data_IF_107287793127
#
_entry.id   IF_107287793127
#
_cell.length_a   1.000
_cell.length_b   1.000
_cell.length_c   1.000
_cell.angle_alpha   90.00
_cell.angle_beta   90.00
_cell.angle_gamma   90.00
#
_symmetry.space_group_name_H-M   'P 1'
#
loop_
_entity.id
_entity.type
_entity.pdbx_description
1 polymer ?
#
# COMPACT_ATOMS: atom_id res chain seq x y z
N UNK A 1 33.64 -40.03 10.93
CA UNK A 1 32.27 -40.28 10.30
C UNK A 1 31.04 -39.14 10.98
N UNK A 2 31.98 -38.26 10.55
CA UNK A 2 30.80 -37.13 10.65
C UNK A 2 30.06 -35.92 9.95
N UNK A 3 29.94 -36.84 8.87
CA UNK A 3 29.30 -35.87 7.24
C UNK A 3 27.59 -36.15 7.24
N UNK A 4 26.72 -37.31 7.45
CA UNK A 4 25.66 -37.35 7.54
C UNK A 4 24.77 -36.85 8.35
N UNK A 5 24.77 -36.69 9.80
CA UNK A 5 23.66 -36.11 10.53
C UNK A 5 24.09 -34.33 10.52
N UNK A 6 25.22 -34.21 10.28
CA UNK A 6 25.68 -32.57 9.98
C UNK A 6 24.72 -32.07 8.72
N UNK A 7 24.45 -32.54 7.82
CA UNK A 7 24.07 -32.62 6.36
C UNK A 7 22.54 -32.31 6.52
N UNK A 8 21.48 -33.39 7.66
CA UNK A 8 20.30 -33.37 7.47
C UNK A 8 19.37 -32.30 8.76
N UNK A 9 20.45 -32.42 9.11
CA UNK A 9 20.18 -30.59 10.32
C UNK A 9 20.71 -30.01 9.15
N UNK A 10 21.09 -29.33 8.49
CA UNK A 10 21.05 -28.25 7.28
C UNK A 10 19.94 -28.25 6.68
N UNK A 11 20.18 -29.61 6.13
CA UNK A 11 18.68 -29.57 5.15
C UNK A 11 17.27 -29.29 6.41
N UNK A 12 17.13 -29.63 6.94
CA UNK A 12 15.72 -29.38 8.18
C UNK A 12 15.89 -28.11 8.21
N UNK A 13 16.92 -26.92 9.10
CA UNK A 13 16.99 -25.70 8.89
C UNK A 13 16.76 -25.08 7.55
N UNK A 14 17.23 -25.18 6.54
CA UNK A 14 16.91 -24.51 5.26
C UNK A 14 15.50 -24.16 4.98
N UNK A 15 14.92 -26.28 5.05
CA UNK A 15 13.33 -26.16 4.94
C UNK A 15 12.22 -25.47 5.74
N UNK A 16 12.97 -25.39 6.83
CA UNK A 16 12.27 -24.42 7.86
C UNK A 16 12.52 -22.66 8.00
N UNK A 17 13.52 -22.72 7.61
CA UNK A 17 13.60 -20.55 6.78
C UNK A 17 12.74 -21.06 5.67
N UNK A 18 13.02 -21.53 4.37
CA UNK A 18 12.07 -21.77 3.42
C UNK A 18 10.57 -21.33 3.99
N UNK A 19 9.89 -22.35 4.23
CA UNK A 19 8.72 -22.43 5.10
C UNK A 19 8.21 -20.85 5.82
N UNK A 20 9.52 -20.31 6.72
CA UNK A 20 9.08 -19.09 7.24
C UNK A 20 8.97 -18.10 6.60
N UNK A 21 9.81 -18.28 5.32
CA UNK A 21 10.11 -16.88 4.46
C UNK A 21 8.90 -16.86 3.46
N UNK A 22 8.27 -18.26 2.78
CA UNK A 22 7.01 -17.97 2.23
C UNK A 22 5.99 -17.69 2.84
N UNK A 23 5.33 -17.87 4.51
CA UNK A 23 4.43 -17.71 5.02
C UNK A 23 4.48 -16.10 5.51
N UNK A 24 5.99 -15.56 5.59
CA UNK A 24 5.88 -14.48 5.71
C UNK A 24 5.05 -13.28 4.38
N UNK A 25 6.24 -13.76 3.16
CA UNK A 25 5.74 -13.12 1.90
C UNK A 25 4.20 -13.17 0.83
N UNK A 26 3.98 -14.18 1.67
CA UNK A 26 2.67 -14.69 1.35
C UNK A 26 1.53 -13.42 2.76
N UNK A 27 1.84 -13.23 4.04
CA UNK A 27 1.20 -12.07 4.69
C UNK A 27 1.41 -10.95 3.74
N UNK A 28 2.57 -10.58 3.54
CA UNK A 28 3.03 -8.87 3.21
C UNK A 28 2.42 -8.81 1.97
N UNK A 29 2.46 -9.85 0.53
CA UNK A 29 1.08 -9.91 -0.08
C UNK A 29 -0.76 -9.39 -0.04
N UNK A 30 -1.01 -10.36 1.08
CA UNK A 30 -2.21 -10.25 1.97
C UNK A 30 -2.55 -8.83 2.04
N UNK A 31 -1.37 -7.87 2.81
CA UNK A 31 -1.61 -6.98 3.55
C UNK A 31 -1.69 -6.04 2.16
N UNK A 32 -0.41 -5.91 1.31
CA UNK A 32 -0.40 -4.75 0.14
C UNK A 32 -2.51 -5.54 -0.72
N UNK A 33 -1.98 -6.01 -0.96
CA UNK A 33 -3.71 -6.31 -1.67
C UNK A 33 -4.93 -5.26 -0.73
N UNK A 34 -4.42 -5.79 0.24
CA UNK A 34 -5.92 -5.77 1.38
C UNK A 34 -6.18 -3.73 1.17
N UNK A 35 -4.80 -2.96 1.14
CA UNK A 35 -4.37 -1.99 1.53
C UNK A 35 -4.68 -0.98 0.09
N UNK A 36 -4.16 -1.88 -0.96
CA UNK A 36 -3.90 -1.00 -2.25
C UNK A 36 -4.61 -1.87 -3.54
N UNK A 37 -5.15 -2.88 -3.33
CA UNK A 37 -5.86 -3.91 -4.35
C UNK A 37 -4.41 -4.01 -5.09
N UNK A 38 -3.06 -4.45 -5.02
CA UNK A 38 -1.79 -5.02 -5.43
C UNK A 38 -1.49 -6.33 -4.81
N UNK A 39 -0.52 -6.83 -6.29
CA UNK A 39 -0.11 -8.45 -5.96
C UNK A 39 1.54 -8.55 -5.74
N UNK A 40 1.80 -7.23 -5.25
CA UNK A 40 3.20 -7.13 -5.11
C UNK A 40 3.59 -6.61 -3.79
N UNK A 41 5.30 -7.41 -3.06
CA UNK A 41 5.64 -7.34 -2.05
C UNK A 41 6.25 -6.09 -1.46
N UNK A 42 5.94 -4.93 -2.77
CA UNK A 42 6.40 -3.73 -2.55
C UNK A 42 5.53 -2.61 -2.71
N UNK A 43 4.59 -2.34 -2.09
CA UNK A 43 3.42 -1.42 -2.90
C UNK A 43 4.03 -0.37 -3.31
N UNK A 44 3.28 0.54 -4.19
CA UNK A 44 3.32 1.78 -5.30
C UNK A 44 2.86 3.08 -4.28
N UNK A 45 3.71 3.68 -4.02
CA UNK A 45 3.09 5.61 -3.63
C UNK A 45 2.04 5.33 -3.83
N UNK A 46 1.47 5.43 -5.65
CA UNK A 46 0.00 5.49 -5.80
C UNK A 46 -0.16 4.23 -6.04
N UNK A 47 -1.09 3.77 -5.00
CA UNK A 47 -2.30 2.46 -5.79
C UNK A 47 -3.04 2.52 -6.49
N UNK A 48 -3.68 1.65 -6.89
CA UNK A 48 -4.81 1.30 -7.56
C UNK A 48 -6.07 2.43 -6.98
N UNK A 49 -6.28 1.65 -5.41
CA UNK A 49 -6.98 1.51 -4.42
C UNK A 49 -6.52 2.19 -3.43
N UNK A 50 -6.98 3.16 -2.41
CA UNK A 50 -6.84 3.02 -1.22
C UNK A 50 -7.52 3.28 0.00
N UNK A 51 -7.07 2.68 1.33
CA UNK A 51 -8.25 2.65 1.98
C UNK A 51 -8.29 3.62 3.13
N UNK A 52 -8.71 4.73 3.43
CA UNK A 52 -8.75 5.85 3.76
C UNK A 52 -10.05 6.31 4.45
N UNK A 53 -9.86 6.67 6.23
CA UNK A 53 -10.86 6.97 7.09
C UNK A 53 -11.88 6.49 7.30
N UNK A 54 -12.24 4.73 6.95
CA UNK A 54 -12.78 3.94 7.20
C UNK A 54 -13.32 3.97 5.09
N UNK A 55 -13.36 4.28 4.80
CA UNK A 55 -13.55 4.45 2.97
C UNK A 55 -12.87 3.87 2.16
N UNK A 56 -12.96 3.22 0.62
CA UNK A 56 -12.47 3.26 0.26
C UNK A 56 -12.29 4.00 -1.26
N UNK A 57 -11.18 4.43 -1.92
CA UNK A 57 -11.32 5.41 -3.12
C UNK A 57 -10.24 4.79 -4.57
N UNK A 58 -10.45 4.81 -5.49
CA UNK A 58 -10.04 4.71 -6.89
C UNK A 58 -9.26 5.53 -7.46
N UNK A 59 -8.30 5.40 -7.63
CA UNK A 59 -7.47 6.43 -8.79
C UNK A 59 -7.25 6.10 -9.60
N UNK A 60 -7.78 7.89 -10.10
CA UNK A 60 -7.87 8.53 -11.29
C UNK A 60 -7.11 9.02 -11.77
N UNK A 61 -6.81 9.65 -12.70
CA UNK A 61 -6.30 10.58 -13.76
C UNK A 61 -5.17 11.10 -12.99
N UNK A 62 -4.28 11.25 -13.68
CA UNK A 62 -2.96 12.33 -12.99
C UNK A 62 -3.46 13.59 -12.92
N UNK A 63 -3.38 14.00 -11.85
CA UNK A 63 -3.52 15.95 -11.71
C UNK A 63 -2.46 16.66 -12.07
N UNK A 64 -2.91 17.54 -13.18
CA UNK A 64 -1.37 18.04 -13.88
C UNK A 64 -1.18 19.57 -12.62
N UNK A 65 -2.01 20.01 -12.10
CA UNK A 65 -1.62 21.15 -11.52
C UNK A 65 -1.49 20.24 -10.16
N UNK A 66 -0.83 19.41 -9.95
CA UNK A 66 -0.36 19.28 -8.22
C UNK A 66 -1.25 19.24 -7.29
N UNK A 67 -0.70 19.51 -6.19
CA UNK A 67 -1.54 19.40 -4.86
C UNK A 67 -2.39 20.33 -4.81
N UNK A 68 -3.28 20.29 -4.91
CA UNK A 68 -4.47 21.76 -4.22
C UNK A 68 -3.80 22.80 -3.09
N UNK A 69 -4.28 23.99 -3.23
CA UNK A 69 -3.01 24.70 -2.37
C UNK A 69 -4.20 25.22 -0.80
N UNK A 70 -5.50 24.30 -0.80
CA UNK A 70 -6.13 24.27 0.19
C UNK A 70 -6.22 22.89 0.30
N UNK A 71 -5.53 21.89 0.01
CA UNK A 71 -5.20 20.60 0.83
C UNK A 71 -4.41 20.58 1.78
N UNK A 72 -4.40 19.62 2.94
CA UNK A 72 -3.60 19.14 3.33
C UNK A 72 -3.37 17.70 4.35
N UNK A 73 -1.84 17.95 4.19
CA UNK A 73 -1.54 16.49 4.60
C UNK A 73 -2.38 15.53 5.47
N UNK A 74 -3.17 14.41 5.37
CA UNK A 74 -3.52 13.80 6.57
C UNK A 74 -3.17 12.28 6.46
N UNK A 75 -2.23 11.99 5.47
CA UNK A 75 -1.48 10.47 5.94
C UNK A 75 -0.53 10.03 4.60
N UNK A 76 -0.08 8.72 4.30
CA UNK A 76 0.55 8.07 3.66
C UNK A 76 0.14 6.66 3.71
N UNK A 77 0.05 5.95 2.25
CA UNK A 77 0.05 4.99 1.48
C UNK A 77 1.07 4.20 2.21
N UNK A 78 0.81 2.42 1.99
CA UNK A 78 1.65 1.97 1.99
C UNK A 78 3.10 1.68 1.57
N UNK A 79 2.93 2.29 0.11
CA UNK A 79 4.20 2.45 -0.47
C UNK A 79 5.30 3.84 -0.38
N UNK A 80 4.84 4.69 0.97
CA UNK A 80 4.74 6.07 0.89
C UNK A 80 4.27 7.02 0.62
N UNK A 81 3.66 7.02 -0.53
CA UNK A 81 2.93 8.24 -0.99
C UNK A 81 1.56 9.41 -0.53
N UNK A 82 1.88 10.62 -0.15
CA UNK A 82 1.62 11.06 0.84
C UNK A 82 0.50 11.89 0.71
N UNK A 83 -1.01 10.97 1.15
CA UNK A 83 -2.16 11.65 1.07
C UNK A 83 -2.99 13.11 1.16
N UNK A 84 -3.33 13.69 0.66
CA UNK A 84 -3.78 15.12 1.21
C UNK A 84 -5.52 15.13 0.57
N UNK A 85 -6.06 15.80 1.51
CA UNK A 85 -7.64 16.19 1.53
C UNK A 85 -7.82 17.95 1.35
N UNK A 86 -8.67 18.46 0.70
CA UNK A 86 -8.82 19.69 0.92
C UNK A 86 -9.80 20.30 1.76
N UNK A 87 -9.38 21.13 2.61
CA UNK A 87 -9.92 21.93 3.71
C UNK A 87 -11.23 22.52 3.94
N UNK A 88 -12.33 21.57 3.06
CA UNK A 88 -13.61 21.98 3.55
C UNK A 88 -14.13 21.21 5.15
N UNK A 89 -15.17 21.84 5.84
CA UNK A 89 -15.13 22.13 7.22
C UNK A 89 -16.20 20.56 7.63
N UNK A 90 -15.66 19.51 8.12
CA UNK A 90 -16.83 18.28 9.03
C UNK A 90 -17.51 17.73 7.53
N UNK A 91 -16.82 16.49 6.56
CA UNK A 91 -17.45 15.58 6.09
C UNK A 91 -16.51 14.75 5.39
N UNK A 92 -17.26 13.60 4.62
CA UNK A 92 -16.59 12.66 4.20
C UNK A 92 -15.93 13.57 2.65
N UNK A 93 -14.78 13.47 2.36
CA UNK A 93 -14.09 13.65 1.34
C UNK A 93 -14.54 12.74 -0.18
N UNK A 94 -14.79 13.77 -0.67
CA UNK A 94 -15.65 12.92 -2.49
C UNK A 94 -13.90 12.74 -3.20
N UNK A 95 -13.22 13.23 -2.88
CA UNK A 95 -11.86 13.35 -3.53
C UNK A 95 -10.75 13.45 -2.67
N UNK A 96 -9.58 12.65 -2.33
CA UNK A 96 -8.16 12.64 -2.40
C UNK A 96 -7.29 12.67 -3.29
N UNK A 97 -5.90 13.58 -2.65
CA UNK A 97 -4.66 13.64 -3.41
C UNK A 97 -3.57 12.51 -2.89
N UNK A 98 -3.00 11.85 -4.06
CA UNK A 98 -1.68 11.60 -3.44
C UNK A 98 -0.92 11.75 -4.22
N UNK A 99 0.10 12.13 -3.43
CA UNK A 99 1.50 12.89 -4.19
C UNK A 99 2.61 11.66 -3.74
N UNK A 100 3.01 11.11 -5.18
CA UNK A 100 3.98 10.08 -5.45
C UNK A 100 5.74 10.92 -6.00
N UNK A 101 6.31 11.51 -5.69
CA UNK A 101 7.19 12.24 -5.77
C UNK A 101 6.80 13.80 -6.36
N UNK A 102 7.12 13.73 -7.41
CA UNK A 102 6.46 14.75 -8.44
C UNK A 102 5.17 14.84 -8.54
N UNK A 103 4.61 13.10 -9.22
CA UNK A 103 2.89 13.55 -9.46
C UNK A 103 2.21 13.22 -8.42
N UNK A 104 1.29 13.73 -8.82
CA UNK A 104 -0.03 14.08 -7.82
C UNK A 104 -1.40 12.93 -8.82
N UNK A 105 -2.15 12.08 -7.94
CA UNK A 105 -2.92 11.32 -8.61
C UNK A 105 -4.26 11.26 -7.72
N UNK A 106 -5.78 11.31 -8.27
CA UNK A 106 -6.62 12.33 -7.71
C UNK A 106 -7.20 10.96 -7.32
N UNK A 107 -7.94 10.63 -6.02
CA UNK A 107 -8.76 9.53 -5.62
C UNK A 107 -9.89 10.22 -5.35
N UNK A 108 -10.91 8.87 -6.17
CA UNK A 108 -12.74 9.35 -6.29
C UNK A 108 -12.85 8.69 -5.16
N UNK A 109 -14.07 8.35 -4.34
CA UNK A 109 -14.35 7.73 -3.57
C UNK A 109 -15.47 6.46 -3.91
N UNK A 110 -15.11 5.27 -3.99
CA UNK A 110 -15.85 4.46 -4.05
C UNK A 110 -17.55 4.03 -3.49
N UNK A 111 -18.41 4.00 -4.99
CA UNK A 111 -20.14 3.38 -3.77
C UNK A 111 -20.62 5.19 -3.28
N UNK A 112 -20.16 5.93 -3.76
CA UNK A 112 -21.06 7.28 -3.77
C UNK A 112 -21.30 8.09 -2.67
N UNK A 113 -21.44 8.93 -2.19
CA UNK A 113 -21.73 10.08 -1.33
C UNK A 113 -22.32 9.62 0.52
#
# INVERSE_FOLDING_TARGET
MGNAASRRNIIRVCLLLASVSVVALGARATQVHGYGWEWTLSPSPAPPKIHFEGRDYDRGGKQSGGVPPDAVLKGETLGGGQIFKTGRPSGTSTLLYVKDGWSVYVYGLMGGP
#
